data_IF_609617175029
#
_entry.id   IF_609617175029
#
_cell.length_a   1.000
_cell.length_b   1.000
_cell.length_c   1.000
_cell.angle_alpha   90.00
_cell.angle_beta   90.00
_cell.angle_gamma   90.00
#
_symmetry.space_group_name_H-M   'P 1'
#
loop_
_entity.id
_entity.type
_entity.pdbx_description
1 polymer ?
#
# COMPACT_ATOMS: atom_id res chain seq x y z
N UNK A 1 -39.27 -6.16 15.92
CA UNK A 1 -38.16 -7.10 16.70
C UNK A 1 -37.45 -7.12 15.16
N UNK A 2 -36.26 -6.69 15.44
CA UNK A 2 -35.05 -6.74 14.11
C UNK A 2 -34.61 -8.67 14.46
N UNK A 3 -34.16 -9.01 13.68
CA UNK A 3 -34.23 -10.57 13.11
C UNK A 3 -32.63 -10.55 13.29
N UNK A 4 -31.98 -10.56 14.48
CA UNK A 4 -30.72 -10.84 14.49
C UNK A 4 -30.19 -12.23 14.26
N UNK A 5 -29.76 -12.19 13.37
CA UNK A 5 -29.08 -13.32 12.83
C UNK A 5 -27.84 -13.65 13.41
N UNK A 6 -28.05 -14.56 14.08
CA UNK A 6 -26.28 -14.75 14.64
C UNK A 6 -25.16 -15.95 13.63
N UNK A 7 -25.13 -14.79 12.65
CA UNK A 7 -24.04 -15.11 11.56
C UNK A 7 -23.12 -15.28 11.51
N UNK A 8 -22.56 -16.27 12.18
CA UNK A 8 -20.89 -15.97 12.56
C UNK A 8 -19.89 -14.62 12.79
N UNK A 9 -20.69 -14.37 14.20
CA UNK A 9 -20.04 -13.02 14.72
C UNK A 9 -18.41 -12.70 14.09
N UNK A 10 -18.43 -11.65 13.43
CA UNK A 10 -17.32 -10.97 13.78
C UNK A 10 -15.95 -11.18 14.57
N UNK A 11 -14.81 -12.04 14.99
CA UNK A 11 -14.41 -12.29 15.68
C UNK A 11 -13.12 -11.14 15.75
N UNK A 12 -12.25 -10.92 16.72
CA UNK A 12 -10.68 -10.00 16.58
C UNK A 12 -9.54 -11.97 16.21
N UNK A 13 -10.29 -12.77 16.49
CA UNK A 13 -9.34 -13.46 16.20
C UNK A 13 -9.19 -14.08 14.89
N UNK A 14 -10.15 -13.55 14.02
CA UNK A 14 -9.51 -13.46 12.31
C UNK A 14 -9.51 -12.27 11.93
N UNK A 15 -9.70 -10.98 12.67
CA UNK A 15 -8.77 -9.89 12.41
C UNK A 15 -7.42 -9.72 12.58
N UNK A 16 -7.04 -10.20 14.15
CA UNK A 16 -5.71 -9.71 14.06
C UNK A 16 -4.29 -10.57 13.25
N UNK A 17 -4.81 -11.92 12.71
CA UNK A 17 -4.13 -12.44 11.82
C UNK A 17 -3.95 -12.06 10.17
N UNK A 18 -5.26 -11.63 10.04
CA UNK A 18 -5.19 -10.53 8.85
C UNK A 18 -4.52 -9.28 8.99
N UNK A 19 -4.39 -8.57 9.71
CA UNK A 19 -3.41 -7.39 10.21
C UNK A 19 -1.86 -7.44 10.06
N UNK A 20 -1.63 -8.89 11.03
CA UNK A 20 -0.18 -8.85 11.34
C UNK A 20 0.05 -9.33 9.26
N UNK A 21 -0.48 -10.43 8.51
CA UNK A 21 0.01 -10.54 7.46
C UNK A 21 -0.03 -9.45 6.90
N UNK A 22 -1.11 -8.76 6.45
CA UNK A 22 -0.98 -7.12 5.83
C UNK A 22 0.63 -6.30 6.22
N UNK A 23 0.81 -6.27 7.76
CA UNK A 23 1.72 -5.42 8.55
C UNK A 23 3.14 -6.28 7.51
N UNK A 24 3.40 -7.89 7.42
CA UNK A 24 4.33 -8.08 7.01
C UNK A 24 4.62 -7.93 5.72
N UNK A 25 3.56 -7.92 4.71
CA UNK A 25 3.68 -7.61 3.36
C UNK A 25 4.28 -6.16 3.36
N UNK A 26 3.73 -5.16 4.03
CA UNK A 26 3.90 -3.81 3.93
C UNK A 26 5.54 -3.50 4.35
N UNK A 27 5.70 -4.51 5.12
CA UNK A 27 7.49 -3.92 5.47
C UNK A 27 8.41 -4.55 4.06
N UNK A 28 7.97 -5.59 3.59
CA UNK A 28 8.48 -6.46 2.48
C UNK A 28 8.05 -5.19 1.31
N UNK A 29 7.23 -4.49 1.12
CA UNK A 29 6.79 -3.78 0.08
C UNK A 29 8.11 -2.10 -0.06
N UNK A 30 8.08 -1.53 1.69
CA UNK A 30 8.71 -0.72 1.95
C UNK A 30 10.09 -1.11 2.00
N UNK A 31 10.48 -1.81 2.14
CA UNK A 31 11.90 -2.39 1.60
C UNK A 31 12.44 -2.61 -0.07
N UNK A 32 11.17 -2.83 -0.42
CA UNK A 32 11.84 -3.11 -1.75
C UNK A 32 11.31 -1.58 -3.01
N UNK A 33 10.83 -0.75 -2.43
CA UNK A 33 10.56 0.53 -2.61
C UNK A 33 12.12 1.10 -2.62
N UNK A 34 12.25 0.80 -1.25
CA UNK A 34 13.90 1.64 -0.69
C UNK A 34 14.78 1.26 -1.56
N UNK A 35 14.71 -0.21 -2.31
CA UNK A 35 16.03 -0.44 -3.12
C UNK A 35 15.44 0.12 -4.78
N UNK A 36 14.52 -0.13 -4.63
CA UNK A 36 14.53 0.41 -6.13
C UNK A 36 14.79 1.91 -6.30
N UNK A 37 14.50 2.82 -5.27
CA UNK A 37 14.59 4.45 -5.63
C UNK A 37 16.33 4.45 -5.71
N UNK A 38 16.76 3.64 -4.67
CA UNK A 38 18.34 3.44 -4.79
C UNK A 38 18.93 2.95 -5.84
N UNK A 39 18.44 1.88 -6.54
CA UNK A 39 18.85 2.09 -7.48
C UNK A 39 18.68 2.69 -8.96
N UNK A 40 17.49 3.98 -8.42
CA UNK A 40 17.01 5.00 -9.45
C UNK A 40 18.00 5.57 -9.77
N UNK A 41 18.90 6.30 -7.97
CA UNK A 41 19.37 7.27 -8.13
C UNK A 41 21.31 6.59 -8.04
N UNK A 42 21.38 5.86 -8.79
CA UNK A 42 22.54 5.61 -8.85
C UNK A 42 23.37 4.84 -7.43
N UNK A 43 23.74 3.41 -7.69
CA UNK A 43 24.61 2.66 -6.53
C UNK A 43 25.29 3.34 -5.47
N UNK A 44 25.97 4.35 -6.37
CA UNK A 44 27.34 5.87 -5.91
C UNK A 44 26.66 6.98 -5.03
N UNK A 45 25.75 6.93 -5.59
CA UNK A 45 24.82 8.21 -4.83
C UNK A 45 23.31 7.47 -3.88
N UNK A 46 23.07 6.43 -4.26
CA UNK A 46 21.79 5.81 -3.49
C UNK A 46 22.11 5.63 -1.84
N UNK A 47 23.35 5.25 -1.40
CA UNK A 47 24.16 5.08 0.34
C UNK A 47 23.14 5.80 1.05
N UNK A 48 22.26 7.06 1.02
CA UNK A 48 21.66 8.30 1.33
C UNK A 48 20.60 7.85 1.33
N UNK A 49 19.81 7.36 0.57
CA UNK A 49 17.85 6.63 0.47
C UNK A 49 18.26 5.50 1.34
N UNK A 50 18.86 4.31 1.29
CA UNK A 50 18.97 3.14 2.21
C UNK A 50 18.96 3.39 3.44
N UNK A 51 19.64 4.66 3.60
CA UNK A 51 20.18 5.09 5.55
C UNK A 51 18.45 5.47 6.03
N UNK A 52 18.60 5.42 7.58
CA UNK A 52 16.91 5.37 7.92
C UNK A 52 16.18 6.61 8.14
N UNK A 53 14.85 6.11 8.33
CA UNK A 53 13.73 6.65 8.49
C UNK A 53 12.59 7.54 7.70
N UNK A 54 13.08 7.65 6.41
CA UNK A 54 12.50 8.03 5.38
C UNK A 54 11.20 7.85 5.24
N UNK A 55 9.88 8.41 4.93
CA UNK A 55 8.67 7.64 4.79
C UNK A 55 8.46 7.50 3.59
N UNK A 56 7.37 6.76 3.27
CA UNK A 56 7.11 5.84 1.85
C UNK A 56 6.84 7.09 0.66
N UNK A 57 5.83 7.95 1.81
CA UNK A 57 5.62 9.47 0.90
C UNK A 57 6.88 10.08 0.01
N UNK A 58 7.55 10.09 1.23
CA UNK A 58 9.23 10.53 0.58
C UNK A 58 9.79 10.05 -0.49
N UNK A 59 9.95 8.78 -0.26
CA UNK A 59 10.35 7.73 -1.53
C UNK A 59 9.71 7.72 -2.29
N UNK A 60 8.19 7.79 -2.38
CA UNK A 60 7.70 7.86 -3.41
C UNK A 60 7.65 8.91 -4.25
N UNK A 61 8.12 10.57 -3.63
CA UNK A 61 8.26 11.52 -4.32
C UNK A 61 9.70 11.64 -5.27
N UNK A 62 11.16 11.47 -4.23
CA UNK A 62 12.37 11.03 -4.54
C UNK A 62 12.54 10.38 -6.04
N UNK A 63 11.57 9.05 -5.75
CA UNK A 63 11.59 8.11 -6.99
C UNK A 63 11.28 8.47 -8.11
N UNK A 64 10.05 9.41 -8.22
CA UNK A 64 9.23 10.27 -9.58
C UNK A 64 10.16 10.90 -9.95
N UNK A 65 10.66 11.80 -9.03
CA UNK A 65 12.13 12.76 -9.35
C UNK A 65 13.02 12.16 -9.93
N UNK A 66 13.75 11.54 -9.78
CA UNK A 66 14.89 10.77 -10.39
C UNK A 66 14.65 10.18 -11.61
N UNK A 67 13.24 9.17 -11.39
CA UNK A 67 12.77 9.19 -13.12
C UNK A 67 12.54 9.96 -13.77
N UNK A 68 12.05 10.72 -13.65
CA UNK A 68 11.98 12.37 -14.71
C UNK A 68 13.30 12.83 -15.34
N UNK A 69 13.96 12.79 -14.38
CA UNK A 69 15.22 13.32 -14.83
C UNK A 69 15.95 12.10 -15.90
N UNK A 70 15.81 10.69 -15.19
CA UNK A 70 16.23 10.20 -16.43
C UNK A 70 15.22 9.77 -17.76
N UNK A 71 14.10 9.82 -17.61
CA UNK A 71 13.60 10.28 -18.93
C UNK A 71 13.81 11.47 -19.75
N UNK A 72 14.44 12.44 -19.20
CA UNK A 72 14.58 13.64 -19.68
C UNK A 72 16.19 13.46 -20.30
N UNK A 73 17.07 12.75 -19.83
CA UNK A 73 18.11 12.39 -20.54
C UNK A 73 18.35 11.45 -21.39
N UNK A 74 16.81 11.03 -22.09
CA UNK A 74 16.98 9.77 -23.08
C UNK A 74 17.57 8.69 -23.01
N UNK A 75 18.27 8.49 -21.67
CA UNK A 75 19.48 6.94 -21.80
C UNK A 75 18.04 6.03 -21.44
N UNK A 76 17.30 6.31 -20.95
CA UNK A 76 15.75 5.21 -20.20
C UNK A 76 14.63 5.03 -21.44
N UNK A 77 14.39 3.93 -21.01
CA UNK A 77 13.66 3.35 -21.97
C UNK A 77 11.90 3.41 -21.30
N UNK A 78 10.98 4.50 -22.54
CA UNK A 78 9.80 5.11 -21.60
C UNK A 78 8.68 3.81 -21.46
N UNK A 79 8.15 2.89 -21.83
CA UNK A 79 8.01 1.72 -21.19
C UNK A 79 7.89 1.33 -20.25
N UNK A 80 9.08 1.04 -19.66
CA UNK A 80 9.38 0.91 -18.20
C UNK A 80 9.30 1.99 -17.20
N UNK A 81 9.61 2.88 -17.79
CA UNK A 81 9.69 4.13 -16.85
C UNK A 81 8.11 3.98 -16.25
N UNK A 82 7.25 4.11 -17.17
CA UNK A 82 5.68 4.09 -16.98
C UNK A 82 5.42 2.83 -16.01
N UNK A 83 6.33 1.55 -16.03
CA UNK A 83 5.36 0.82 -15.25
C UNK A 83 6.36 1.13 -13.73
N UNK A 84 7.56 1.46 -13.69
CA UNK A 84 8.03 2.02 -11.99
C UNK A 84 6.88 3.42 -11.85
N UNK A 85 6.36 4.42 -12.82
CA UNK A 85 5.88 5.25 -12.61
C UNK A 85 4.03 4.99 -11.68
N UNK A 86 3.92 3.96 -12.41
CA UNK A 86 2.24 3.24 -12.06
C UNK A 86 2.85 2.72 -10.45
N UNK A 87 4.06 1.63 -10.19
CA UNK A 87 3.88 0.74 -9.29
C UNK A 87 4.65 2.16 -7.89
N UNK A 88 5.07 2.84 -8.11
CA UNK A 88 5.24 4.40 -7.72
C UNK A 88 3.98 4.96 -6.86
N UNK A 89 2.71 5.10 -7.63
CA UNK A 89 1.73 5.95 -7.81
C UNK A 89 0.84 5.25 -6.50
N UNK A 90 1.22 3.67 -6.77
CA UNK A 90 0.37 2.49 -6.25
C UNK A 90 0.80 2.09 -4.55
N UNK A 91 1.95 2.10 -5.02
CA UNK A 91 2.77 2.21 -3.54
C UNK A 91 1.99 3.13 -2.60
N UNK A 92 2.10 4.16 -3.02
CA UNK A 92 1.11 5.79 -2.05
C UNK A 92 0.11 5.16 -1.85
N UNK A 93 -0.97 4.70 -2.57
CA UNK A 93 -2.21 4.68 -2.51
C UNK A 93 -2.14 3.48 -1.55
N UNK A 94 -1.66 2.66 -1.10
CA UNK A 94 -1.91 1.50 -0.57
C UNK A 94 -0.78 1.57 0.82
N UNK A 95 0.28 2.43 1.03
CA UNK A 95 0.45 2.88 1.91
C UNK A 95 -0.51 4.04 2.80
N UNK A 96 -0.99 4.77 2.31
CA UNK A 96 -2.71 5.54 2.69
C UNK A 96 -3.29 4.41 3.41
N UNK A 97 -3.80 3.43 2.64
CA UNK A 97 -4.43 2.26 3.09
C UNK A 97 -4.60 2.13 4.72
N UNK A 98 -3.15 1.25 4.17
CA UNK A 98 -2.65 1.19 5.24
C UNK A 98 -2.71 1.37 6.57
N UNK A 99 -1.93 2.83 6.27
CA UNK A 99 -1.76 3.85 7.95
C UNK A 99 -3.57 4.01 8.09
N UNK A 100 -4.39 4.29 7.17
CA UNK A 100 -5.72 4.09 8.28
C UNK A 100 -6.06 3.04 8.75
N UNK A 101 -5.71 1.99 8.24
CA UNK A 101 -6.35 0.52 9.46
C UNK A 101 -5.35 0.30 10.60
N UNK A 102 -3.80 0.72 10.60
CA UNK A 102 -2.85 0.24 11.51
C UNK A 102 -3.01 1.47 12.54
N UNK A 103 -3.60 2.64 12.34
CA UNK A 103 -3.89 3.77 13.23
C UNK A 103 -5.21 3.83 13.43
N UNK A 104 -6.05 3.08 13.04
CA UNK A 104 -7.57 3.04 13.11
C UNK A 104 -7.92 2.59 14.32
N UNK A 105 -9.12 2.77 14.85
CA UNK A 105 -9.85 1.75 16.11
C UNK A 105 -10.39 0.86 15.17
N UNK A 106 -10.51 -0.06 15.82
CA UNK A 106 -11.39 -0.70 15.11
C UNK A 106 -12.36 -1.73 16.31
N UNK A 107 -13.98 -2.12 15.77
CA UNK A 107 -14.89 -2.60 16.75
C UNK A 107 -16.02 -3.23 15.60
N UNK A 108 -16.78 -3.82 16.26
CA UNK A 108 -17.63 -4.88 15.45
C UNK A 108 -19.10 -3.85 15.25
N UNK A 109 -19.05 -3.09 16.23
CA UNK A 109 -20.15 -1.40 15.52
C UNK A 109 -20.02 -0.25 15.43
N UNK A 110 -20.76 -0.02 13.96
CA UNK A 110 -20.74 1.16 13.81
C UNK A 110 -20.83 2.37 15.06
N UNK A 111 -20.00 3.32 14.89
CA UNK A 111 -20.46 4.77 16.16
C UNK A 111 -20.75 5.98 15.52
N UNK A 112 -20.84 5.96 13.60
CA UNK A 112 -21.19 7.50 13.20
C UNK A 112 -22.28 7.18 12.36
N UNK A 113 -22.87 8.02 12.18
CA UNK A 113 -24.06 7.89 11.38
C UNK A 113 -23.68 7.81 10.00
N UNK A 114 -22.44 8.89 9.81
CA UNK A 114 -21.97 9.02 8.56
C UNK A 114 -20.38 7.56 8.23
N UNK A 115 -20.76 6.70 8.83
CA UNK A 115 -20.07 5.58 8.34
C UNK A 115 -19.79 5.10 6.78
N UNK A 116 -19.02 4.84 6.27
CA UNK A 116 -18.75 4.78 5.23
C UNK A 116 -18.88 2.87 4.59
N UNK A 117 -19.88 2.73 4.00
CA UNK A 117 -20.27 1.52 4.18
C UNK A 117 -19.30 0.75 2.90
N UNK A 118 -18.91 -0.27 3.33
CA UNK A 118 -18.17 -1.16 1.87
C UNK A 118 -18.59 -1.17 0.58
N UNK A 119 -17.64 -1.09 -0.12
CA UNK A 119 -18.24 -0.99 -2.09
C UNK A 119 -18.80 -2.48 -2.35
N UNK A 120 -19.90 -2.26 -2.37
CA UNK A 120 -21.05 -3.18 -3.14
C UNK A 120 -20.55 -4.22 -3.86
N UNK A 121 -19.41 -3.85 -4.84
CA UNK A 121 -18.82 -4.91 -6.06
C UNK A 121 -17.61 -5.53 -5.13
N UNK A 122 -17.41 -5.22 -3.79
CA UNK A 122 -16.46 -6.66 -3.48
C UNK A 122 -17.29 -7.87 -3.40
N UNK A 123 -16.46 -8.42 -2.89
CA UNK A 123 -17.24 -10.44 -2.45
C UNK A 123 -17.97 -10.07 -1.22
N UNK A 124 -18.52 -10.92 -1.23
CA UNK A 124 -19.54 -10.77 -0.02
C UNK A 124 -17.99 -11.84 1.13
N UNK A 125 -18.48 -11.19 2.54
CA UNK A 125 -17.77 -11.22 4.03
C UNK A 125 -18.57 -10.82 4.81
N UNK A 126 -18.67 -11.91 5.50
CA UNK A 126 -19.36 -11.89 7.16
C UNK A 126 -19.02 -10.97 8.07
N UNK A 127 -17.60 -11.46 8.02
CA UNK A 127 -16.35 -10.97 8.56
C UNK A 127 -16.28 -9.20 8.77
N UNK A 128 -16.96 -8.27 8.86
CA UNK A 128 -17.16 -6.89 9.05
C UNK A 128 -16.88 -6.31 9.83
N UNK A 129 -15.72 -5.24 10.07
CA UNK A 129 -16.09 -4.53 10.77
C UNK A 129 -15.78 -2.92 11.10
N UNK A 130 -15.58 -2.01 11.56
CA UNK A 130 -15.66 -0.70 11.56
C UNK A 130 -14.74 -0.27 12.09
N UNK A 131 -13.78 0.76 11.22
CA UNK A 131 -12.31 1.09 11.60
C UNK A 131 -12.86 2.89 11.49
N UNK A 132 -12.66 3.33 12.26
CA UNK A 132 -12.70 4.68 12.75
C UNK A 132 -11.67 5.31 13.01
N UNK A 133 -11.07 6.62 12.41
CA UNK A 133 -10.11 7.20 12.56
C UNK A 133 -9.89 8.93 12.62
N UNK A 134 -9.74 8.89 14.00
CA UNK A 134 -9.53 10.74 13.98
C UNK A 134 -7.93 10.87 13.66
N UNK A 135 -7.93 11.88 12.85
CA UNK A 135 -6.62 12.83 12.39
C UNK A 135 -6.84 14.55 12.71
N UNK A 136 -5.99 14.83 13.33
CA UNK A 136 -5.99 16.34 13.97
C UNK A 136 -5.98 16.93 12.07
N UNK A 137 -7.29 18.19 12.07
CA UNK A 137 -7.77 18.97 10.99
C UNK A 137 -8.39 18.38 9.83
N UNK A 138 -8.24 16.89 9.81
CA UNK A 138 -9.00 15.82 8.64
C UNK A 138 -10.09 15.73 8.96
N UNK A 139 -10.49 16.13 10.41
CA UNK A 139 -12.12 15.35 11.02
C UNK A 139 -11.99 13.67 11.06
N UNK A 140 -12.86 13.17 11.67
CA UNK A 140 -13.46 11.89 12.25
C UNK A 140 -13.69 10.96 10.81
N UNK A 141 -13.20 9.89 10.19
CA UNK A 141 -13.55 9.31 9.70
C UNK A 141 -13.94 7.55 9.77
N UNK A 142 -15.07 7.16 9.51
CA UNK A 142 -15.49 5.63 10.32
C UNK A 142 -15.43 4.90 8.57
N UNK A 143 -15.14 3.87 8.39
CA UNK A 143 -15.39 2.80 7.08
C UNK A 143 -15.74 1.72 8.13
N UNK A 144 -16.59 0.91 7.01
CA UNK A 144 -16.60 -0.81 7.36
C UNK A 144 -15.34 -1.33 6.41
N UNK A 145 -14.90 -2.54 6.72
CA UNK A 145 -13.78 -3.14 6.57
C UNK A 145 -14.25 -4.55 6.65
N UNK A 146 -13.77 -5.69 5.97
CA UNK A 146 -14.00 -7.02 5.76
C UNK A 146 -12.58 -6.95 5.98
N UNK A 147 -12.89 -8.42 6.80
CA UNK A 147 -11.30 -9.09 7.05
C UNK A 147 -10.59 -9.59 5.32
N UNK A 148 -11.34 -10.04 4.29
CA UNK A 148 -10.69 -10.49 3.10
C UNK A 148 -10.47 -9.09 2.37
N UNK A 149 -10.92 -8.17 2.90
CA UNK A 149 -10.29 -6.57 2.32
C UNK A 149 -8.95 -6.52 2.63
N UNK A 150 -8.65 -6.50 3.97
CA UNK A 150 -7.06 -6.48 4.53
C UNK A 150 -6.16 -7.69 4.02
N UNK A 151 -7.08 -8.84 3.89
CA UNK A 151 -5.58 -10.08 3.04
C UNK A 151 -6.01 -9.85 1.68
N UNK A 152 -6.67 -8.82 0.82
CA UNK A 152 -6.24 -8.46 -0.53
C UNK A 152 -5.56 -7.52 -0.50
N UNK A 153 -5.80 -6.66 0.78
CA UNK A 153 -4.19 -5.16 0.55
C UNK A 153 -3.17 -5.80 0.74
N UNK A 154 -2.87 -7.02 1.88
CA UNK A 154 -1.78 -7.34 2.00
C UNK A 154 -0.99 -8.34 0.71
N UNK A 155 -1.94 -9.48 0.20
CA UNK A 155 -1.84 -9.47 -1.18
C UNK A 155 -1.08 -8.76 -2.26
N UNK A 156 -1.86 -7.79 -2.21
CA UNK A 156 -1.65 -6.15 -3.40
C UNK A 156 0.03 -6.03 -2.96
N UNK A 157 0.20 -5.78 -1.37
CA UNK A 157 1.70 -5.24 -1.38
C UNK A 157 2.47 -6.31 -1.78
N UNK A 158 2.51 -7.47 -1.84
CA UNK A 158 3.07 -8.46 -2.04
C UNK A 158 3.50 -8.94 -3.66
N UNK A 159 2.28 -8.60 -4.35
CA UNK A 159 2.20 -8.54 -5.47
C UNK A 159 3.21 -7.23 -6.56
N UNK A 160 2.53 -6.41 -5.72
CA UNK A 160 3.30 -4.72 -6.18
C UNK A 160 4.99 -4.85 -6.02
N UNK A 161 5.51 -5.38 -4.29
CA UNK A 161 6.86 -5.58 -4.15
C UNK A 161 7.63 -6.57 -5.83
N UNK A 162 6.66 -7.46 -5.80
CA UNK A 162 7.26 -8.40 -6.88
C UNK A 162 7.29 -7.29 -8.69
N UNK A 163 6.43 -7.03 -8.51
CA UNK A 163 6.34 -5.64 -9.70
C UNK A 163 7.27 -4.58 -9.98
N UNK A 164 7.72 -4.44 -8.72
CA UNK A 164 8.78 -3.42 -8.60
C UNK A 164 10.06 -4.16 -8.47
N UNK A 165 10.30 -5.29 -8.39
CA UNK A 165 11.65 -5.95 -8.91
C UNK A 165 11.75 -6.61 -10.17
N UNK A 166 10.82 -6.93 -10.68
CA UNK A 166 9.99 -6.82 -12.03
C UNK A 166 10.51 -5.87 -12.89
N UNK A 167 9.99 -4.71 -12.88
CA UNK A 167 10.41 -3.41 -13.87
C UNK A 167 12.00 -3.24 -13.62
N UNK A 168 12.30 -2.82 -12.47
CA UNK A 168 13.85 -3.12 -12.31
C UNK A 168 14.43 -3.40 -13.01
N UNK A 169 14.67 -5.43 -13.03
CA UNK A 169 15.38 -5.90 -13.88
C UNK A 169 14.94 -5.45 -15.33
N UNK A 170 13.72 -5.30 -15.94
CA UNK A 170 13.21 -5.07 -17.46
C UNK A 170 14.09 -3.73 -17.57
N UNK A 171 13.83 -2.83 -16.66
CA UNK A 171 14.65 -1.57 -17.43
C UNK A 171 15.95 -1.32 -17.31
N UNK A 172 17.19 -2.24 -16.49
CA UNK A 172 18.14 -2.27 -15.97
C UNK A 172 18.49 -3.53 -17.56
N UNK A 173 18.18 -4.82 -18.07
CA UNK A 173 18.37 -5.18 -19.08
C UNK A 173 18.23 -4.27 -20.47
N UNK A 174 16.93 -3.23 -20.66
CA UNK A 174 16.79 -2.47 -21.76
C UNK A 174 17.94 -1.64 -22.13
N UNK A 175 18.25 -0.77 -20.54
CA UNK A 175 19.39 -0.24 -20.78
C UNK A 175 21.08 -0.77 -21.17
N UNK A 176 21.40 -1.74 -20.53
CA UNK A 176 22.44 -2.41 -20.79
C UNK A 176 22.80 -2.95 -22.18
N UNK A 177 21.53 -3.47 -22.81
CA UNK A 177 21.40 -3.66 -24.00
C UNK A 177 21.55 -2.90 -25.07
N UNK A 178 21.54 -1.44 -25.06
CA UNK A 178 22.02 0.09 -25.45
C UNK A 178 23.75 0.31 -25.46
#
# INVERSE_FOLDING_TARGET
MADTRDGGAASFDELYPALGKMLVASSRMEWRLRYLVCWLAGEDQGGWIVFEGQSVDWLVASGRAILGELRYSRRWPDENSDRIENALAEVQAIAAQRNFLVHGDWDTKCYSENCKPRLRNLPSDDRVFHVARSRYRKGFEEREVAVTDVEKLAKRMVDLAAEMDRAKVAARIAWIGR
#
